data_IF_210370157461
#
_entry.id   IF_210370157461
#
_cell.length_a   1.000
_cell.length_b   1.000
_cell.length_c   1.000
_cell.angle_alpha   90.00
_cell.angle_beta   90.00
_cell.angle_gamma   90.00
#
_symmetry.space_group_name_H-M   'P 1'
#
loop_
_entity.id
_entity.type
_entity.pdbx_description
1 polymer ?
#
# COMPACT_ATOMS: atom_id res chain seq x y z
N UNK A 1 -6.07 18.27 6.54
CA UNK A 1 -4.89 17.88 5.96
C UNK A 1 -5.63 16.55 4.39
N UNK A 2 -6.93 15.75 5.01
CA UNK A 2 -7.75 14.84 3.93
C UNK A 2 -8.34 15.11 3.02
N UNK A 3 -8.96 16.44 3.47
CA UNK A 3 -10.12 16.97 2.92
C UNK A 3 -11.49 15.69 2.58
N UNK A 4 -11.42 15.00 3.23
CA UNK A 4 -12.44 13.75 2.84
C UNK A 4 -13.79 14.04 3.81
N UNK A 5 -15.00 14.29 3.53
CA UNK A 5 -16.11 14.40 4.18
C UNK A 5 -16.49 13.51 4.95
N UNK A 6 -16.53 13.77 6.27
CA UNK A 6 -17.37 12.94 7.32
C UNK A 6 -18.62 13.06 7.96
N UNK A 7 -19.00 11.64 8.71
CA UNK A 7 -20.41 12.46 9.52
C UNK A 7 -20.06 11.60 10.90
N UNK A 8 -20.65 12.00 12.18
CA UNK A 8 -20.19 11.04 13.05
C UNK A 8 -21.16 10.42 13.23
N UNK A 9 -22.11 9.83 12.00
CA UNK A 9 -22.38 8.67 12.22
C UNK A 9 -22.21 7.60 10.97
N UNK A 10 -21.17 7.56 10.75
CA UNK A 10 -20.48 7.14 9.81
C UNK A 10 -19.51 6.13 10.26
N UNK A 11 -19.69 4.65 9.71
CA UNK A 11 -19.15 3.51 9.94
C UNK A 11 -17.89 3.54 9.99
N UNK A 12 -16.76 3.21 10.62
CA UNK A 12 -15.26 3.15 10.65
C UNK A 12 -14.95 2.88 9.59
N UNK A 13 -15.42 1.46 9.06
CA UNK A 13 -14.93 0.85 7.69
C UNK A 13 -15.25 1.58 6.44
N UNK A 14 -16.07 2.40 6.61
CA UNK A 14 -16.44 3.19 5.13
C UNK A 14 -15.14 4.73 5.46
N UNK A 15 -15.10 5.36 6.80
CA UNK A 15 -13.93 6.06 6.74
C UNK A 15 -12.48 5.70 6.49
N UNK A 16 -12.42 4.31 6.93
CA UNK A 16 -10.97 3.57 6.64
C UNK A 16 -10.50 3.78 5.23
N UNK A 17 -12.20 3.05 4.21
CA UNK A 17 -11.90 2.61 2.90
C UNK A 17 -11.78 4.21 1.85
N UNK A 18 -12.46 5.28 2.39
CA UNK A 18 -12.15 6.54 2.20
C UNK A 18 -10.46 7.03 2.11
N UNK A 19 -9.82 6.79 3.33
CA UNK A 19 -9.05 6.91 3.88
C UNK A 19 -7.67 6.40 2.94
N UNK A 20 -8.13 5.17 2.67
CA UNK A 20 -7.63 3.94 1.78
C UNK A 20 -7.47 4.51 0.42
N UNK A 21 -8.15 4.73 0.09
CA UNK A 21 -8.79 5.43 -1.40
C UNK A 21 -7.72 7.05 -1.86
N UNK A 22 -7.71 7.55 -0.68
CA UNK A 22 -7.20 8.56 -0.36
C UNK A 22 -5.83 8.85 -0.90
N UNK A 23 -5.07 7.93 -0.31
CA UNK A 23 -3.44 7.29 -0.12
C UNK A 23 -3.23 7.00 -1.66
N UNK A 24 -4.53 6.48 -2.00
CA UNK A 24 -4.10 5.10 -3.34
C UNK A 24 -3.96 6.20 -4.42
N UNK A 25 -4.98 7.47 -4.42
CA UNK A 25 -4.95 8.22 -5.77
C UNK A 25 -3.53 8.49 -5.69
N UNK A 26 -2.45 8.59 -5.27
CA UNK A 26 -1.07 9.49 -5.60
C UNK A 26 -0.33 8.41 -5.69
N UNK A 27 -0.42 6.92 -5.69
CA UNK A 27 0.59 5.73 -6.61
C UNK A 27 0.02 5.96 -7.72
N UNK A 28 0.94 4.91 -8.65
CA UNK A 28 0.88 4.79 -9.91
C UNK A 28 -0.42 3.69 -10.28
N UNK A 29 -0.77 2.83 -9.28
CA UNK A 29 -1.26 1.72 -9.12
C UNK A 29 -3.21 2.08 -9.19
N UNK A 30 -2.78 3.31 -8.33
CA UNK A 30 -4.48 4.16 -7.56
C UNK A 30 -5.50 2.91 -6.94
N UNK A 31 -4.41 2.08 -6.33
CA UNK A 31 -5.85 0.62 -5.79
C UNK A 31 -4.85 0.87 -3.97
N UNK A 32 -5.49 0.80 -3.30
CA UNK A 32 -5.54 0.70 -1.52
C UNK A 32 -4.18 0.11 -1.63
N UNK A 33 -3.25 -0.18 -1.10
CA UNK A 33 -2.43 -1.39 -0.47
C UNK A 33 -2.89 -1.60 0.92
N UNK A 34 -2.98 -2.84 1.16
CA UNK A 34 -3.86 -3.46 2.08
C UNK A 34 -2.58 -4.33 3.08
N UNK A 35 -2.91 -4.66 4.17
CA UNK A 35 -1.89 -5.53 5.02
C UNK A 35 -1.51 -6.93 4.02
N UNK A 36 -2.36 -7.47 3.42
CA UNK A 36 -2.37 -7.96 2.43
C UNK A 36 -1.78 -8.21 1.93
N UNK A 37 -1.17 -7.35 1.39
CA UNK A 37 -0.01 -7.31 0.24
C UNK A 37 1.30 -7.05 0.06
N UNK A 38 1.14 -6.84 1.66
CA UNK A 38 3.06 -7.10 1.99
C UNK A 38 2.99 -7.60 2.72
N UNK A 39 2.09 -8.94 3.25
CA UNK A 39 2.43 -10.38 3.44
C UNK A 39 3.02 -11.01 2.18
N UNK A 40 2.47 -11.36 1.41
CA UNK A 40 2.38 -11.51 -0.12
C UNK A 40 4.12 -11.38 -0.75
N UNK A 41 4.05 -10.05 -0.36
CA UNK A 41 6.07 -9.56 -0.70
C UNK A 41 6.65 -10.33 0.22
N UNK A 42 6.30 -10.26 2.01
CA UNK A 42 7.15 -11.23 3.07
C UNK A 42 6.89 -12.72 2.38
N UNK A 43 5.83 -13.57 2.29
CA UNK A 43 5.58 -15.10 1.76
C UNK A 43 6.67 -14.96 0.37
N UNK A 44 6.73 -14.42 -0.65
CA UNK A 44 7.54 -14.95 -1.67
C UNK A 44 9.43 -14.50 -1.24
N UNK A 45 9.50 -13.60 -0.42
CA UNK A 45 11.39 -13.70 0.22
C UNK A 45 11.69 -14.88 0.98
N UNK A 46 10.39 -15.17 1.71
CA UNK A 46 10.68 -16.54 2.94
C UNK A 46 10.83 -17.91 2.01
N UNK A 47 10.42 -17.96 0.29
CA UNK A 47 10.22 -19.20 -0.28
C UNK A 47 11.94 -19.60 -1.30
N UNK A 48 11.76 -20.65 -1.80
CA UNK A 48 12.74 -20.81 -2.57
C UNK A 48 12.54 -20.01 -3.63
N UNK A 49 11.31 -19.66 -3.87
CA UNK A 49 11.23 -18.78 -5.51
C UNK A 49 12.49 -17.51 -5.68
N UNK A 50 12.86 -17.03 -4.18
CA UNK A 50 14.11 -15.72 -4.88
C UNK A 50 15.41 -16.20 -3.81
N UNK A 51 15.77 -17.44 -4.00
CA UNK A 51 16.61 -18.36 -3.20
C UNK A 51 17.93 -17.80 -3.51
N UNK A 52 18.21 -16.78 -4.72
CA UNK A 52 19.76 -16.62 -4.74
C UNK A 52 19.21 -14.82 -4.88
N UNK A 53 18.30 -14.40 -4.55
CA UNK A 53 18.13 -12.96 -4.21
C UNK A 53 18.58 -12.49 -2.83
N UNK A 54 19.35 -11.31 -2.74
CA UNK A 54 20.03 -10.58 -1.25
C UNK A 54 20.41 -9.35 -1.06
N UNK A 55 20.06 -9.10 -0.13
CA UNK A 55 20.21 -7.28 0.01
C UNK A 55 19.39 -5.96 -1.05
N UNK A 56 18.55 -7.00 -1.58
CA UNK A 56 17.86 -5.93 -2.30
C UNK A 56 16.40 -5.37 -1.43
N UNK A 57 15.79 -3.89 -1.97
CA UNK A 57 14.74 -3.55 -1.02
C UNK A 57 13.65 -3.51 -2.19
N UNK A 58 12.41 -4.39 -1.86
CA UNK A 58 11.78 -4.58 -2.70
C UNK A 58 10.19 -3.54 -2.15
N UNK A 59 9.59 -3.00 -2.52
CA UNK A 59 8.48 -1.32 -2.49
C UNK A 59 7.90 -2.12 -2.69
N UNK A 60 6.69 -2.17 -1.93
CA UNK A 60 5.42 -2.23 -1.89
C UNK A 60 4.22 -1.48 -1.64
N UNK A 61 3.93 -0.53 -2.50
CA UNK A 61 3.61 0.77 -2.16
C UNK A 61 2.70 1.45 -3.77
N UNK A 62 2.46 0.56 -4.39
CA UNK A 62 1.96 1.14 -5.65
C UNK A 62 2.12 2.02 -6.33
N UNK A 63 3.15 1.97 -6.09
CA UNK A 63 4.67 2.86 -7.42
C UNK A 63 4.40 4.26 -6.53
N UNK A 64 4.57 4.86 -5.42
CA UNK A 64 4.61 6.48 -4.61
C UNK A 64 5.53 7.08 -5.70
N UNK A 65 5.21 8.16 -6.45
CA UNK A 65 6.45 9.08 -6.40
C UNK A 65 7.55 9.27 -5.97
N UNK A 66 7.24 9.60 -4.46
CA UNK A 66 8.43 9.73 -3.72
C UNK A 66 9.43 9.09 -3.34
N UNK A 67 9.09 7.73 -3.56
CA UNK A 67 9.96 6.30 -3.82
C UNK A 67 10.84 6.30 -4.79
N UNK A 68 10.60 7.07 -5.88
CA UNK A 68 11.22 6.92 -6.86
C UNK A 68 13.15 7.23 -6.82
N UNK A 69 14.02 6.75 -6.06
CA UNK A 69 15.22 7.01 -6.43
C UNK A 69 15.55 7.54 -7.71
N UNK A 70 15.86 8.98 -7.19
CA UNK A 70 16.45 9.61 -8.75
C UNK A 70 18.22 9.79 -8.57
#
# INVERSE_FOLDING_TARGET
>A
KYDIPYTEDEADESLTGKLAQFYADRTLTKTPIEPKDQAEAFYILLTEKLSKTTGQIITVDGGLHEAFLR
#
